data_IF_884174548469
#
_entry.id   IF_884174548469
#
_cell.length_a   1.000
_cell.length_b   1.000
_cell.length_c   1.000
_cell.angle_alpha   90.00
_cell.angle_beta   90.00
_cell.angle_gamma   90.00
#
_symmetry.space_group_name_H-M   'P 1'
#
loop_
_entity.id
_entity.type
_entity.pdbx_description
1 polymer ?
#
# COMPACT_ATOMS: atom_id res chain seq x y z
N UNK A 1 13.77 20.78 -3.00
CA UNK A 1 13.88 21.42 -2.03
C UNK A 1 14.06 20.23 -0.81
N UNK A 2 14.66 20.85 0.40
CA UNK A 2 15.13 19.76 1.36
C UNK A 2 14.11 20.50 2.26
N UNK A 3 12.92 19.65 2.61
CA UNK A 3 12.00 19.84 3.71
C UNK A 3 12.51 19.60 4.91
N UNK A 4 12.83 20.07 6.39
CA UNK A 4 13.18 20.31 7.27
C UNK A 4 12.37 19.10 8.20
N UNK A 5 12.43 18.12 9.00
CA UNK A 5 11.82 17.56 9.98
C UNK A 5 10.68 18.03 10.68
N UNK A 6 10.86 19.53 11.34
CA UNK A 6 10.25 19.89 11.58
C UNK A 6 8.78 20.72 10.78
N UNK A 7 8.31 20.57 9.40
CA UNK A 7 7.45 19.85 8.86
C UNK A 7 6.71 19.33 8.75
N UNK A 8 7.38 18.06 8.84
CA UNK A 8 6.12 16.51 8.84
C UNK A 8 7.02 15.55 10.16
N UNK A 9 7.49 15.90 11.22
CA UNK A 9 7.40 15.16 11.93
C UNK A 9 6.17 15.59 13.26
N UNK A 10 5.63 15.02 13.89
CA UNK A 10 4.11 15.16 14.60
C UNK A 10 3.82 14.18 15.24
N UNK A 11 3.07 14.55 16.26
CA UNK A 11 2.36 13.30 17.12
C UNK A 11 0.91 13.14 16.89
N UNK A 12 0.85 11.94 16.80
CA UNK A 12 -0.91 11.17 17.36
C UNK A 12 -1.92 12.17 18.20
N UNK A 13 -2.86 12.14 17.65
CA UNK A 13 -4.17 12.67 19.04
C UNK A 13 -4.27 11.70 20.21
N UNK A 14 -4.09 10.23 19.25
CA UNK A 14 -4.61 9.40 20.17
C UNK A 14 -2.85 8.30 20.31
N UNK A 15 -2.21 8.18 20.96
CA UNK A 15 -1.38 7.04 20.72
C UNK A 15 -1.27 5.52 20.56
N UNK A 16 -2.64 5.09 20.66
CA UNK A 16 -3.15 3.86 20.23
C UNK A 16 -3.58 3.77 18.94
N UNK A 17 -3.16 5.23 17.87
CA UNK A 17 -3.27 4.96 16.44
C UNK A 17 -2.53 4.92 15.57
N UNK A 18 -2.65 3.62 14.86
CA UNK A 18 -1.79 3.72 13.67
C UNK A 18 -1.51 4.63 12.68
N UNK A 19 -3.11 4.94 12.35
CA UNK A 19 -3.41 6.37 11.52
C UNK A 19 -3.95 7.10 12.00
N UNK A 20 -4.09 8.46 11.55
CA UNK A 20 -5.44 9.52 12.07
C UNK A 20 -5.17 10.12 10.77
N UNK A 21 -6.54 10.64 9.99
CA UNK A 21 -6.52 11.42 8.94
C UNK A 21 -7.55 12.89 9.95
N UNK A 22 -7.10 13.89 10.07
CA UNK A 22 -7.75 14.78 10.52
C UNK A 22 -7.82 16.20 9.10
N UNK A 23 -9.22 16.38 8.73
CA UNK A 23 -9.87 17.03 8.05
C UNK A 23 -9.28 17.16 6.53
N UNK A 24 -9.04 16.28 5.86
CA UNK A 24 -8.27 16.24 5.01
C UNK A 24 -8.64 16.29 3.34
N UNK A 25 -8.36 17.11 2.43
CA UNK A 25 -9.04 17.59 1.60
C UNK A 25 -8.02 17.01 0.32
N UNK A 26 -8.95 16.23 -0.81
CA UNK A 26 -7.78 15.94 -1.81
C UNK A 26 -8.59 15.98 -3.16
N UNK A 27 -8.04 17.04 -3.85
CA UNK A 27 -8.66 18.06 -5.09
C UNK A 27 -7.81 17.53 -6.49
N UNK A 28 -8.78 17.49 -7.58
CA UNK A 28 -8.04 17.00 -8.87
C UNK A 28 -8.49 18.29 -9.45
N UNK A 29 -6.99 19.24 -10.05
CA UNK A 29 -7.18 20.16 -10.73
C UNK A 29 -7.23 20.16 -12.28
N UNK A 30 -8.24 20.35 -12.96
CA UNK A 30 -8.29 20.03 -14.48
C UNK A 30 -9.23 21.02 -15.17
N UNK A 31 -8.49 20.89 -16.68
CA UNK A 31 -9.48 22.16 -17.96
C UNK A 31 -10.31 22.48 -17.47
N UNK A 32 -11.16 21.65 -16.95
CA UNK A 32 -12.42 22.26 -16.79
C UNK A 32 -13.36 22.47 -15.57
N UNK A 33 -11.96 22.35 -14.72
CA UNK A 33 -12.54 22.77 -13.11
C UNK A 33 -11.83 21.82 -12.36
N UNK A 34 -12.04 22.26 -10.87
CA UNK A 34 -11.29 21.50 -9.90
C UNK A 34 -12.95 20.40 -9.22
N UNK A 35 -12.24 19.17 -9.21
CA UNK A 35 -12.82 18.22 -8.85
C UNK A 35 -12.50 17.91 -7.03
N UNK A 36 -13.36 17.69 -5.97
CA UNK A 36 -13.24 17.63 -4.31
C UNK A 36 -13.44 16.05 -4.50
N UNK A 37 -12.35 15.02 -4.59
CA UNK A 37 -12.36 13.74 -4.48
C UNK A 37 -12.85 13.66 -3.04
N UNK A 38 -11.75 14.20 -2.21
CA UNK A 38 -11.72 13.96 -0.45
C UNK A 38 -12.01 15.64 -0.23
N UNK A 39 -13.31 15.38 0.78
CA UNK A 39 -13.47 16.97 1.26
C UNK A 39 -13.84 16.55 2.45
N UNK A 40 -12.44 17.31 3.27
CA UNK A 40 -13.02 17.43 4.99
C UNK A 40 -12.83 16.20 5.61
N UNK A 41 -12.37 14.75 5.34
CA UNK A 41 -12.42 13.89 5.46
C UNK A 41 -11.77 13.77 7.04
N UNK A 42 -12.34 12.78 8.09
CA UNK A 42 -11.52 12.94 9.29
C UNK A 42 -12.20 11.21 9.96
N UNK A 43 -10.73 10.47 9.81
CA UNK A 43 -11.27 9.26 11.14
C UNK A 43 -10.26 8.73 11.44
N UNK A 44 -9.83 7.72 11.98
CA UNK A 44 -8.78 7.01 13.02
C UNK A 44 -8.91 5.69 12.70
N UNK A 45 -7.85 5.28 12.53
CA UNK A 45 -7.06 3.42 12.13
C UNK A 45 -6.17 3.23 13.43
N UNK A 46 -6.97 2.73 14.63
CA UNK A 46 -6.46 1.88 16.06
C UNK A 46 -5.50 0.95 15.76
N UNK A 47 -4.57 1.19 16.08
CA UNK A 47 -3.20 -0.29 15.82
C UNK A 47 -3.67 -1.86 15.88
N UNK A 48 -3.68 -2.81 15.26
CA UNK A 48 -4.03 -4.08 15.40
C UNK A 48 -5.83 -4.18 15.08
N UNK A 49 -6.27 -3.06 14.74
CA UNK A 49 -7.29 -3.29 14.24
C UNK A 49 -7.74 -3.08 12.71
N UNK A 50 -8.85 -3.69 12.52
CA UNK A 50 -9.66 -3.25 10.86
C UNK A 50 -10.83 -1.84 10.77
N UNK A 51 -10.66 -1.38 9.58
CA UNK A 51 -11.32 -0.18 9.47
C UNK A 51 -11.73 -0.33 8.16
N UNK A 52 -13.09 -0.39 8.14
CA UNK A 52 -13.81 -0.55 7.02
C UNK A 52 -14.16 0.81 5.97
N UNK A 53 -13.87 1.21 5.32
CA UNK A 53 -14.16 2.54 4.34
C UNK A 53 -15.30 1.79 2.89
N UNK A 54 -16.51 2.12 3.54
CA UNK A 54 -17.29 2.08 2.72
C UNK A 54 -18.10 3.40 2.06
N UNK A 55 -18.79 2.88 1.06
CA UNK A 55 -19.20 4.40 0.04
C UNK A 55 -19.71 3.67 -1.78
N UNK A 56 -20.15 4.12 -2.22
CA UNK A 56 -20.69 4.36 -3.74
C UNK A 56 -19.37 4.06 -4.35
N UNK A 57 -19.40 3.49 -5.61
CA UNK A 57 -18.15 3.87 -6.57
C UNK A 57 -18.36 5.38 -6.94
N UNK A 58 -17.03 5.67 -6.81
CA UNK A 58 -15.74 7.07 -7.32
C UNK A 58 -16.31 7.95 -5.80
N UNK A 59 -16.97 7.93 -4.91
CA UNK A 59 -17.03 8.68 -3.75
C UNK A 59 -15.52 8.86 -3.20
N UNK A 60 -14.50 8.33 -3.47
CA UNK A 60 -13.27 9.32 -3.48
C UNK A 60 -12.61 7.91 -2.23
N UNK A 61 -12.82 6.43 -1.96
CA UNK A 61 -12.34 5.86 -1.12
C UNK A 61 -10.72 5.26 -1.59
N UNK A 62 -10.64 5.23 -2.74
CA UNK A 62 -9.68 4.92 -3.73
C UNK A 62 -8.70 5.71 -3.30
N UNK A 63 -8.76 7.84 -3.59
CA UNK A 63 -8.03 8.66 -3.60
C UNK A 63 -7.79 9.12 -1.79
N UNK A 64 -8.90 8.51 -1.06
CA UNK A 64 -8.43 8.64 0.22
C UNK A 64 -7.10 7.70 0.76
N UNK A 65 -7.01 6.39 0.27
CA UNK A 65 -5.96 5.34 0.49
C UNK A 65 -5.12 6.08 -0.41
N UNK A 66 -4.53 6.75 -1.86
CA UNK A 66 -3.54 7.05 -2.49
C UNK A 66 -3.33 8.48 -1.66
N UNK A 67 -3.91 9.34 -1.14
CA UNK A 67 -3.64 10.14 -0.32
C UNK A 67 -2.75 9.73 0.84
N UNK A 68 -3.14 8.73 1.84
CA UNK A 68 -2.15 8.40 2.70
C UNK A 68 -0.80 8.02 1.79
N UNK A 69 -0.66 7.01 0.81
CA UNK A 69 0.75 6.48 0.52
C UNK A 69 1.35 7.59 -0.51
N UNK A 70 0.83 8.97 -0.31
CA UNK A 70 1.62 10.13 -1.42
C UNK A 70 1.08 9.60 -2.69
N UNK A 71 0.65 8.63 -3.66
CA UNK A 71 0.71 8.11 -4.51
C UNK A 71 -0.35 8.69 -5.72
N UNK A 72 -1.50 10.09 -5.04
CA UNK A 72 -2.07 10.78 -6.05
C UNK A 72 -1.18 11.71 -6.97
N UNK A 73 -2.01 11.09 -8.33
CA UNK A 73 -1.47 11.54 -9.92
C UNK A 73 -1.08 13.10 -9.88
N UNK A 74 0.07 13.07 -9.36
CA UNK A 74 0.95 15.30 -9.58
C UNK A 74 0.59 15.16 -11.34
N UNK A 75 0.54 16.55 -11.41
CA UNK A 75 0.34 17.45 -11.09
C UNK A 75 -1.23 18.06 -10.85
N UNK A 76 -2.25 17.20 -11.58
CA UNK A 76 -3.62 17.37 -11.58
C UNK A 76 -4.05 17.15 -9.84
N UNK A 77 -3.83 16.06 -8.92
CA UNK A 77 -4.10 15.59 -8.28
C UNK A 77 -3.28 16.04 -6.83
N UNK A 78 -3.99 16.73 -5.92
CA UNK A 78 -3.27 17.15 -4.43
C UNK A 78 -4.04 16.86 -3.36
N UNK A 79 -3.23 16.89 -2.27
CA UNK A 79 -3.27 17.42 -0.93
C UNK A 79 -3.40 18.39 -0.14
N UNK A 80 -4.68 19.43 -0.76
CA UNK A 80 -4.46 20.95 -0.12
C UNK A 80 -4.80 21.34 1.39
N UNK A 81 -5.51 20.38 2.32
CA UNK A 81 -5.51 20.56 3.44
C UNK A 81 -5.58 19.50 4.16
N UNK A 82 -5.77 19.48 5.68
CA UNK A 82 -5.76 18.75 6.50
C UNK A 82 -4.25 18.14 7.04
N UNK A 83 -4.16 17.01 7.80
CA UNK A 83 -2.91 16.21 8.17
C UNK A 83 -3.80 14.84 8.26
N UNK A 84 -2.40 13.65 7.99
CA UNK A 84 -2.61 12.21 7.72
C UNK A 84 -1.07 11.79 8.33
N UNK A 85 -1.79 11.72 9.60
CA UNK A 85 -0.65 10.95 10.70
C UNK A 85 0.07 9.38 10.83
N UNK A 86 0.90 9.31 10.26
CA UNK A 86 1.77 7.94 10.37
C UNK A 86 1.90 7.39 11.83
N UNK A 87 1.67 6.68 12.35
CA UNK A 87 2.95 5.68 13.35
C UNK A 87 3.86 4.91 12.79
N UNK A 88 5.01 5.27 13.14
CA UNK A 88 5.66 4.11 12.36
C UNK A 88 6.50 3.33 13.95
N UNK A 89 5.96 3.70 15.12
CA UNK A 89 6.29 2.91 16.37
C UNK A 89 7.56 3.57 16.81
N UNK A 90 8.37 4.44 15.88
CA UNK A 90 9.37 5.07 16.59
C UNK A 90 9.21 6.56 16.34
N UNK A 91 8.13 6.90 15.82
CA UNK A 91 8.51 8.51 15.09
C UNK A 91 6.91 8.51 14.71
N UNK A 92 6.40 9.58 14.29
CA UNK A 92 5.22 9.88 14.18
C UNK A 92 5.34 11.37 12.49
N UNK A 93 4.68 10.52 11.79
CA UNK A 93 5.04 11.50 10.47
C UNK A 93 3.19 11.65 9.97
N UNK A 94 3.81 13.10 9.53
CA UNK A 94 2.73 13.64 8.72
C UNK A 94 2.55 13.59 7.05
N UNK A 95 2.59 12.23 6.58
CA UNK A 95 2.74 12.22 5.14
C UNK A 95 2.28 12.59 4.45
N UNK A 96 1.23 13.93 4.69
CA UNK A 96 1.17 15.16 3.57
C UNK A 96 1.98 15.92 3.26
N UNK A 97 2.91 16.22 3.89
CA UNK A 97 4.02 16.96 4.49
C UNK A 97 5.43 16.55 4.00
N UNK A 98 5.60 14.77 4.08
CA UNK A 98 6.56 14.29 3.74
C UNK A 98 7.39 14.23 2.92
N UNK A 99 8.61 14.42 2.80
CA UNK A 99 9.81 14.40 1.28
C UNK A 99 9.73 13.07 0.78
N UNK A 100 9.76 12.71 -0.75
CA UNK A 100 9.44 11.77 -1.68
C UNK A 100 10.25 10.46 -0.65
N UNK A 101 11.92 10.30 -0.39
CA UNK A 101 12.75 9.94 0.23
C UNK A 101 11.83 9.12 1.93
N UNK A 102 11.48 9.99 2.70
CA UNK A 102 10.66 9.69 3.78
C UNK A 102 9.67 8.66 3.46
N UNK A 103 8.72 8.93 2.12
CA UNK A 103 7.59 8.05 1.92
C UNK A 103 8.31 7.14 0.83
N UNK A 104 9.35 6.65 0.49
CA UNK A 104 9.98 5.52 0.29
C UNK A 104 10.45 4.44 1.27
N UNK A 105 11.00 5.23 2.14
CA UNK A 105 11.50 3.88 3.45
C UNK A 105 9.98 3.70 3.93
N UNK A 106 9.17 4.62 4.00
CA UNK A 106 7.57 3.67 4.51
C UNK A 106 6.86 2.93 3.37
N UNK A 107 6.75 3.24 2.41
CA UNK A 107 5.92 2.40 1.21
C UNK A 107 6.62 1.13 1.11
N UNK A 108 6.18 0.11 1.51
CA UNK A 108 6.46 -1.35 1.27
C UNK A 108 7.00 -1.91 2.64
N UNK A 109 7.76 -1.00 3.33
CA UNK A 109 8.41 -1.38 5.09
C UNK A 109 6.95 -1.63 6.02
N UNK A 110 6.74 -0.24 5.92
CA UNK A 110 6.28 0.14 7.20
C UNK A 110 4.24 0.27 6.64
N UNK A 111 3.91 0.71 5.39
CA UNK A 111 2.70 -0.08 4.74
C UNK A 111 2.53 -0.07 3.49
N UNK A 112 1.37 -0.74 3.35
CA UNK A 112 1.51 -1.80 1.74
C UNK A 112 0.23 -1.30 1.68
N UNK A 113 -0.01 -1.09 0.36
CA UNK A 113 -1.23 -1.32 -0.78
C UNK A 113 -1.26 -2.15 -1.79
N UNK A 114 -2.55 -2.92 -1.41
CA UNK A 114 -3.74 -3.79 -2.55
C UNK A 114 -4.51 -3.26 -3.29
N UNK A 115 -3.53 -2.57 -4.79
CA UNK A 115 -4.83 -2.65 -5.44
C UNK A 115 -5.59 -3.28 -6.14
N UNK A 116 -6.81 -2.61 -6.31
CA UNK A 116 -7.84 -3.09 -7.36
C UNK A 116 -7.54 -3.79 -8.19
N UNK A 117 -6.73 -3.86 -9.23
CA UNK A 117 -5.95 -4.62 -10.22
C UNK A 117 -5.12 -5.16 -10.51
N UNK A 118 -5.10 -6.78 -9.68
CA UNK A 118 -3.46 -7.29 -9.57
C UNK A 118 -2.92 -7.50 -10.82
N UNK A 119 -3.58 -7.23 -12.00
CA UNK A 119 -3.28 -7.42 -13.55
C UNK A 119 -2.45 -6.46 -13.74
N UNK A 120 -2.23 -5.45 -13.34
CA UNK A 120 -1.69 -4.15 -13.68
C UNK A 120 -0.28 -3.85 -12.84
N UNK A 121 -0.50 -4.86 -11.87
CA UNK A 121 0.53 -4.64 -10.56
C UNK A 121 1.81 -5.47 -10.85
N UNK A 122 1.72 -6.78 -11.67
CA UNK A 122 2.98 -7.26 -11.80
C UNK A 122 3.34 -6.84 -12.96
N UNK A 123 4.63 -6.96 -13.29
CA UNK A 123 5.69 -6.54 -14.55
C UNK A 123 5.42 -7.81 -15.30
N UNK A 124 4.83 -7.71 -16.66
CA UNK A 124 4.84 -9.12 -17.19
C UNK A 124 6.14 -9.56 -17.74
N UNK A 125 7.23 -8.97 -17.81
CA UNK A 125 8.65 -9.29 -18.31
C UNK A 125 9.76 -9.95 -17.27
N UNK A 126 9.26 -9.51 -16.13
CA UNK A 126 9.96 -10.23 -14.96
C UNK A 126 9.27 -11.32 -14.57
N UNK A 127 9.99 -12.58 -13.73
CA UNK A 127 9.32 -13.57 -13.12
C UNK A 127 8.89 -13.34 -11.76
N UNK A 128 8.30 -14.12 -11.26
CA UNK A 128 7.32 -13.89 -10.12
C UNK A 128 8.51 -13.48 -9.09
N UNK A 129 9.14 -14.87 -8.51
CA UNK A 129 10.71 -14.60 -7.64
C UNK A 129 11.11 -13.18 -7.95
N UNK A 130 11.96 -12.52 -9.42
CA UNK A 130 12.46 -11.73 -9.08
C UNK A 130 11.75 -10.70 -8.39
N UNK A 131 10.08 -9.95 -8.54
CA UNK A 131 9.71 -9.07 -7.80
C UNK A 131 9.00 -8.81 -6.71
N UNK A 132 8.60 -10.10 -6.27
CA UNK A 132 8.67 -10.49 -4.53
C UNK A 132 10.49 -10.29 -4.39
N UNK A 133 11.33 -10.46 -4.71
CA UNK A 133 12.65 -10.98 -4.14
C UNK A 133 12.78 -9.61 -4.20
N UNK A 134 12.98 -8.19 -5.20
CA UNK A 134 13.45 -6.89 -5.33
C UNK A 134 12.25 -5.98 -4.19
N UNK A 135 11.00 -6.31 -3.72
CA UNK A 135 10.72 -6.07 -2.67
C UNK A 135 11.14 -6.43 -1.18
N UNK A 136 11.72 -7.78 -1.17
CA UNK A 136 12.52 -7.53 0.45
C UNK A 136 13.31 -6.91 0.57
N UNK A 137 14.12 -7.40 -0.90
CA UNK A 137 15.96 -6.98 -0.75
C UNK A 137 15.92 -5.55 -0.77
N UNK A 138 15.08 -4.28 -1.45
CA UNK A 138 15.26 -3.10 -1.17
C UNK A 138 14.84 -2.43 0.30
N UNK A 139 14.46 -3.29 0.81
CA UNK A 139 13.99 -3.02 2.66
C UNK A 139 14.77 -3.89 3.15
N UNK A 140 15.62 -4.79 2.98
CA UNK A 140 16.24 -5.80 3.98
C UNK A 140 17.64 -6.00 3.36
N UNK A 141 18.60 -4.51 2.97
CA UNK A 141 20.11 -4.82 2.38
C UNK A 141 21.00 -5.62 2.99
N UNK A 142 20.98 -6.04 4.42
CA UNK A 142 21.40 -6.98 5.23
C UNK A 142 21.07 -8.24 4.41
N UNK A 143 20.49 -9.22 4.01
CA UNK A 143 19.74 -10.29 3.67
C UNK A 143 20.79 -10.33 2.49
N UNK A 144 20.92 -12.08 2.61
CA UNK A 144 21.99 -12.58 1.36
C UNK A 144 20.90 -12.73 0.16
N UNK A 145 21.25 -12.81 -0.57
CA UNK A 145 20.10 -13.70 -1.92
C UNK A 145 19.39 -15.00 -1.68
N UNK A 146 20.17 -15.69 -0.70
CA UNK A 146 19.73 -17.16 -0.41
C UNK A 146 18.16 -17.11 0.61
N UNK A 147 18.62 -15.78 1.60
CA UNK A 147 17.47 -15.21 2.39
C UNK A 147 16.16 -14.67 2.08
N UNK A 148 16.58 -13.85 0.77
CA UNK A 148 15.56 -13.30 0.26
C UNK A 148 15.04 -14.08 -0.40
N UNK A 149 15.49 -15.34 -1.75
CA UNK A 149 14.53 -16.09 -1.73
C UNK A 149 13.65 -17.21 -0.97
N UNK A 150 14.48 -17.04 0.11
CA UNK A 150 14.02 -18.17 0.80
C UNK A 150 12.44 -17.35 1.78
N UNK A 151 12.78 -16.37 1.95
CA UNK A 151 11.77 -15.30 2.49
C UNK A 151 10.61 -15.30 1.11
N UNK A 152 10.65 -15.27 0.21
CA UNK A 152 9.84 -14.94 -1.16
C UNK A 152 9.19 -16.37 -1.33
N UNK A 153 9.66 -17.71 -0.90
CA UNK A 153 9.21 -19.22 -1.09
C UNK A 153 7.89 -18.68 0.48
N UNK A 154 8.80 -18.46 0.83
CA UNK A 154 7.95 -18.41 2.64
C UNK A 154 6.35 -17.68 2.70
N UNK A 155 6.40 -16.30 1.65
CA UNK A 155 5.49 -15.51 1.69
C UNK A 155 4.33 -15.99 0.65
N UNK A 156 4.68 -17.14 -0.62
CA UNK A 156 4.14 -17.54 -1.45
C UNK A 156 3.90 -18.92 -0.77
N UNK A 157 4.01 -19.21 -0.03
CA UNK A 157 3.22 -20.37 0.91
C UNK A 157 2.04 -20.30 1.65
N UNK A 158 2.34 -18.90 2.77
CA UNK A 158 1.48 -18.00 3.56
C UNK A 158 0.12 -17.80 3.04
N UNK A 159 0.23 -17.48 1.33
CA UNK A 159 -0.79 -17.09 0.54
C UNK A 159 -1.68 -18.27 -0.17
N UNK A 160 -1.21 -19.19 0.30
CA UNK A 160 -1.89 -20.63 -0.23
C UNK A 160 -1.14 -21.03 -1.78
N UNK A 161 -0.49 -21.01 -2.40
CA UNK A 161 0.50 -21.14 -3.67
C UNK A 161 1.09 -22.39 -3.52
N UNK A 162 0.49 -23.67 -4.03
CA UNK A 162 1.00 -25.10 -3.57
C UNK A 162 2.32 -25.24 -4.31
N UNK A 163 2.53 -24.80 -5.23
CA UNK A 163 3.96 -24.76 -6.36
C UNK A 163 4.60 -23.81 -6.04
N UNK A 164 5.25 -23.52 -5.00
CA UNK A 164 5.74 -22.02 -4.43
C UNK A 164 6.88 -22.25 -5.22
N UNK A 165 7.95 -23.13 -5.75
CA UNK A 165 8.67 -23.50 -6.23
C UNK A 165 9.14 -23.04 -7.61
N UNK A 166 7.79 -23.92 -8.35
CA UNK A 166 7.39 -23.61 -9.99
C UNK A 166 7.13 -22.45 -10.14
N UNK A 167 6.14 -21.67 -9.39
CA UNK A 167 5.63 -20.12 -9.59
C UNK A 167 7.16 -19.08 -9.04
N UNK A 168 7.72 -19.50 -8.19
CA UNK A 168 8.97 -18.17 -8.30
C UNK A 168 9.68 -18.29 -9.42
N UNK A 169 9.74 -19.39 -10.50
CA UNK A 169 9.73 -19.01 -12.19
C UNK A 169 9.15 -18.72 -13.40
N UNK A 170 8.06 -18.58 -12.80
CA UNK A 170 6.68 -18.14 -13.94
C UNK A 170 6.83 -16.64 -14.07
N UNK A 171 6.26 -16.45 -15.32
CA UNK A 171 5.99 -14.96 -15.58
C UNK A 171 4.36 -14.92 -15.03
N UNK A 172 3.85 -13.61 -14.61
CA UNK A 172 2.59 -13.34 -14.43
C UNK A 172 1.86 -13.90 -15.28
N UNK A 173 1.73 -13.68 -16.99
CA UNK A 173 1.20 -14.12 -17.95
C UNK A 173 0.89 -16.21 -17.88
N UNK A 174 2.21 -16.29 -17.01
CA UNK A 174 1.55 -17.79 -17.26
C UNK A 174 0.57 -18.48 -15.92
N UNK A 175 0.35 -17.14 -15.22
CA UNK A 175 -0.77 -17.62 -14.20
C UNK A 175 -2.16 -17.11 -14.33
N UNK A 176 -3.12 -17.42 -13.37
CA UNK A 176 -4.67 -17.55 -13.18
C UNK A 176 -4.48 -15.59 -12.97
N UNK A 177 -6.09 -15.46 -12.97
CA UNK A 177 -6.02 -14.27 -11.87
C UNK A 177 -5.89 -14.22 -10.81
N UNK A 178 -6.31 -15.29 -10.16
CA UNK A 178 -6.55 -15.32 -8.72
C UNK A 178 -4.99 -16.09 -8.09
N UNK A 179 -4.45 -16.54 -8.89
CA UNK A 179 -2.93 -16.37 -8.62
C UNK A 179 -2.00 -15.44 -8.71
N UNK A 180 -2.04 -14.78 -9.49
CA UNK A 180 -1.61 -13.06 -9.65
C UNK A 180 -2.34 -12.00 -8.17
N UNK A 181 -3.64 -12.25 -7.96
CA UNK A 181 -4.34 -11.56 -6.57
C UNK A 181 -2.99 -11.95 -5.45
N UNK A 182 -3.01 -13.71 -5.67
CA UNK A 182 -2.07 -14.35 -3.86
C UNK A 182 -1.19 -13.53 -4.11
N UNK A 183 -0.24 -13.32 -5.28
CA UNK A 183 0.90 -13.17 -4.98
C UNK A 183 1.09 -11.09 -4.76
N UNK A 184 0.50 -10.51 -5.47
CA UNK A 184 -0.08 -9.15 -5.05
C UNK A 184 0.18 -8.84 -3.34
N UNK A 185 -0.77 -10.17 -2.94
CA UNK A 185 -0.94 -10.27 -1.47
C UNK A 185 0.33 -10.40 -0.52
N UNK A 186 1.00 -11.55 -1.19
CA UNK A 186 2.22 -11.63 -0.64
C UNK A 186 3.71 -10.65 -0.94
N UNK A 187 3.42 -10.04 -1.76
CA UNK A 187 4.10 -8.91 -1.86
C UNK A 187 3.93 -7.39 -1.51
N UNK A 188 2.41 -7.37 -0.72
CA UNK A 188 2.26 -6.56 0.37
C UNK A 188 2.70 -6.87 1.76
N UNK A 189 2.96 -8.15 1.74
CA UNK A 189 3.23 -8.69 3.45
C UNK A 189 4.37 -9.26 3.39
N UNK A 190 4.82 -8.88 2.35
CA UNK A 190 6.51 -9.23 2.43
C UNK A 190 7.78 -8.91 3.19
N UNK A 191 7.23 -7.67 3.82
CA UNK A 191 8.41 -6.71 4.66
C UNK A 191 7.58 -6.93 6.12
N UNK A 192 6.46 -7.21 6.57
CA UNK A 192 5.31 -7.44 7.56
C UNK A 192 4.69 -5.68 8.02
N UNK A 193 4.27 -5.27 7.09
CA UNK A 193 4.21 -3.64 7.04
C UNK A 193 3.30 -3.72 8.66
N UNK A 194 2.97 -2.28 9.00
CA UNK A 194 2.31 -2.17 10.61
C UNK A 194 0.72 -1.86 9.70
N UNK A 195 0.83 -1.21 8.54
CA UNK A 195 -0.49 -0.52 7.97
C UNK A 195 -0.92 -1.81 6.63
N UNK A 196 -2.08 -1.95 6.38
CA UNK A 196 -2.28 -2.72 5.19
C UNK A 196 -3.55 -2.02 4.25
N UNK A 197 -3.43 -1.43 3.29
CA UNK A 197 -4.31 -0.57 2.59
C UNK A 197 -5.15 -1.86 1.63
N UNK A 198 -6.12 -1.88 1.57
CA UNK A 198 -6.62 -2.94 0.71
C UNK A 198 -8.12 -2.21 0.12
N UNK A 199 -7.75 -2.09 -1.12
CA UNK A 199 -8.96 -1.18 -2.29
C UNK A 199 -9.71 -2.35 -3.03
N UNK A 200 -10.64 -2.89 -2.64
CA UNK A 200 -11.21 -4.08 -3.01
C UNK A 200 -10.52 -5.13 -3.74
N UNK A 201 -9.68 -5.99 -2.95
CA UNK A 201 -8.59 -6.71 -2.43
C UNK A 201 -9.11 -8.12 -3.16
N UNK A 202 -10.74 -8.41 -3.33
CA UNK A 202 -11.53 -9.67 -3.61
C UNK A 202 -12.06 -9.70 -5.26
N UNK A 203 -12.00 -8.06 -5.75
CA UNK A 203 -12.95 -8.34 -6.97
C UNK A 203 -12.18 -8.91 -7.94
N UNK A 204 -11.09 -9.56 -8.23
CA UNK A 204 -10.46 -10.78 -9.01
C UNK A 204 -10.43 -12.01 -8.76
N UNK A 205 -11.26 -12.40 -7.19
CA UNK A 205 -11.39 -13.63 -7.16
C UNK A 205 -12.66 -14.28 -7.07
N UNK A 206 -12.66 -15.44 -7.68
CA UNK A 206 -13.86 -16.30 -7.42
C UNK A 206 -14.85 -15.81 -6.19
N UNK A 207 -16.05 -16.34 -6.11
CA UNK A 207 -16.64 -15.97 -4.97
C UNK A 207 -16.57 -17.47 -3.56
N UNK A 208 -15.92 -18.66 -4.01
CA UNK A 208 -15.79 -19.50 -3.34
C UNK A 208 -13.86 -19.50 -2.74
N UNK A 209 -13.55 -18.84 -3.73
CA UNK A 209 -11.86 -18.08 -2.95
C UNK A 209 -11.90 -16.91 -1.90
N UNK A 210 -13.11 -16.34 -2.56
CA UNK A 210 -12.88 -14.72 -1.35
C UNK A 210 -12.97 -15.44 0.10
N UNK A 211 -13.56 -16.48 1.00
CA UNK A 211 -14.02 -16.89 2.06
C UNK A 211 -12.81 -16.75 2.70
N UNK A 212 -11.40 -17.45 2.42
CA UNK A 212 -10.50 -17.74 3.06
C UNK A 212 -9.31 -16.50 3.00
N UNK A 213 -10.00 -15.17 2.39
CA UNK A 213 -8.73 -13.73 2.11
C UNK A 213 -9.07 -12.65 3.10
#
# INVERSE_FOLDING_TARGET
KHIPESEYITQMKNADNCVEFDNVHTYFFTDIGTVKSVDGVSFDVPQGKTVGIVGESGCGKSVTSLSLMQLVQRPSGQTVEGEIRFNTGEQVINVVNAPNEVMQKLRGNYMSMIFQEPMTSLNPVFRIGEQVDEVIALHNPQMTKEQVKARTIEMLDMVGIANKEGVYRMYPHELSGGMRQRICIAMALACNPKLIIADEPTTALDVTIQAPV
#
